data_IF_465548909588
#
_entry.id   IF_465548909588
#
_cell.length_a   1.000
_cell.length_b   1.000
_cell.length_c   1.000
_cell.angle_alpha   90.00
_cell.angle_beta   90.00
_cell.angle_gamma   90.00
#
_symmetry.space_group_name_H-M   'P 1'
#
loop_
_entity.id
_entity.type
_entity.pdbx_description
1 polymer ?
#
# COMPACT_ATOMS: atom_id res chain seq x y z
N UNK A 1 21.73 -20.80 -11.02
CA UNK A 1 21.15 -19.58 -11.94
C UNK A 1 19.36 -19.73 -11.75
N UNK A 2 18.98 -20.32 -11.65
CA UNK A 2 17.33 -20.07 -11.26
C UNK A 2 16.74 -19.78 -9.50
N UNK A 3 17.22 -19.94 -8.77
CA UNK A 3 16.06 -19.65 -7.78
C UNK A 3 16.57 -17.92 -7.64
N UNK A 4 17.99 -17.50 -8.01
CA UNK A 4 18.23 -16.06 -7.82
C UNK A 4 17.08 -14.81 -8.75
N UNK A 5 16.79 -15.86 -9.80
CA UNK A 5 15.72 -14.94 -10.82
C UNK A 5 13.89 -15.03 -10.03
N UNK A 6 14.37 -16.10 -9.49
CA UNK A 6 12.89 -16.21 -8.67
C UNK A 6 12.45 -15.36 -7.40
N UNK A 7 13.55 -14.89 -7.04
CA UNK A 7 13.55 -14.31 -5.33
C UNK A 7 13.42 -13.05 -6.22
N UNK A 8 14.78 -12.28 -7.23
CA UNK A 8 14.22 -11.38 -7.64
C UNK A 8 12.86 -10.65 -7.67
N UNK A 9 11.95 -11.90 -8.56
CA UNK A 9 10.62 -11.63 -9.45
C UNK A 9 9.88 -11.70 -8.45
N UNK A 10 9.64 -12.05 -7.64
CA UNK A 10 8.81 -11.84 -6.12
C UNK A 10 8.68 -10.72 -5.45
N UNK A 11 10.38 -10.09 -5.14
CA UNK A 11 10.27 -8.59 -4.59
C UNK A 11 10.00 -7.69 -5.10
N UNK A 12 10.12 -7.43 -6.83
CA UNK A 12 9.84 -6.30 -7.28
C UNK A 12 7.70 -6.81 -7.34
N UNK A 13 7.33 -7.76 -7.36
CA UNK A 13 6.04 -8.16 -7.55
C UNK A 13 5.51 -7.30 -5.64
N UNK A 14 6.08 -7.84 -4.96
CA UNK A 14 5.81 -7.16 -3.72
C UNK A 14 5.86 -5.99 -3.53
N UNK A 15 6.73 -5.47 -3.96
CA UNK A 15 6.69 -3.79 -3.85
C UNK A 15 5.68 -3.20 -4.78
N UNK A 16 5.14 -3.94 -6.02
CA UNK A 16 4.43 -3.33 -6.74
C UNK A 16 3.01 -3.62 -6.07
N UNK A 17 3.10 -4.55 -5.98
CA UNK A 17 1.41 -4.15 -4.88
C UNK A 17 1.06 -3.15 -3.99
N UNK A 18 2.31 -3.55 -2.96
CA UNK A 18 2.16 -2.32 -2.16
C UNK A 18 2.35 -1.02 -2.56
N UNK A 19 2.81 -0.72 -3.56
CA UNK A 19 3.28 0.74 -4.16
C UNK A 19 1.58 0.79 -4.47
N UNK A 20 1.22 0.31 -5.58
CA UNK A 20 -0.16 -0.21 -6.08
C UNK A 20 -1.33 0.19 -4.98
N UNK A 21 -1.48 -0.55 -3.57
CA UNK A 21 -2.36 -0.23 -2.86
C UNK A 21 -2.26 0.97 -2.37
N UNK A 22 -1.12 1.88 -1.84
CA UNK A 22 -1.05 2.80 -0.99
C UNK A 22 -1.28 3.76 -1.85
N UNK A 23 -0.75 3.58 -3.34
CA UNK A 23 -1.39 5.02 -4.34
C UNK A 23 -3.03 4.81 -4.92
N UNK A 24 -3.63 3.97 -4.50
CA UNK A 24 -5.12 3.70 -4.45
C UNK A 24 -5.57 4.44 -3.38
N UNK A 25 -5.15 3.72 -2.42
CA UNK A 25 -5.78 4.54 -0.72
C UNK A 25 -5.55 5.73 -0.64
N UNK A 26 -4.41 5.92 -1.11
CA UNK A 26 -3.94 7.69 -0.79
C UNK A 26 -4.72 8.60 -2.10
N UNK A 27 -5.07 8.19 -3.37
CA UNK A 27 -6.02 8.77 -4.18
C UNK A 27 -7.36 9.32 -3.66
N UNK A 28 -8.13 7.76 -3.17
CA UNK A 28 -9.14 7.76 -2.73
C UNK A 28 -9.05 8.88 -1.59
N UNK A 29 -8.27 8.72 -0.96
CA UNK A 29 -8.03 9.35 0.66
C UNK A 29 -8.19 11.16 -0.10
N UNK A 30 -7.69 11.48 -0.95
CA UNK A 30 -7.46 12.54 -1.59
C UNK A 30 -8.68 12.65 -2.32
N UNK A 31 -9.30 12.41 -2.76
CA UNK A 31 -10.34 12.59 -3.55
C UNK A 31 -11.56 13.03 -2.97
N UNK A 32 -11.68 12.10 -1.64
CA UNK A 32 -12.92 12.14 -0.74
C UNK A 32 -12.07 13.39 0.02
N UNK A 33 -11.14 14.14 0.76
CA UNK A 33 -10.46 14.77 1.13
C UNK A 33 -11.21 16.36 0.61
N UNK A 34 -10.69 16.19 -0.65
CA UNK A 34 -11.69 17.70 -1.64
C UNK A 34 -12.99 17.62 -1.45
N UNK A 35 -13.64 16.62 -1.99
CA UNK A 35 -15.07 16.63 -1.94
C UNK A 35 -15.76 17.24 -0.35
N UNK A 36 -15.10 16.29 0.60
CA UNK A 36 -15.50 16.71 1.88
C UNK A 36 -14.93 18.15 2.34
N UNK A 37 -14.50 18.65 1.83
CA UNK A 37 -13.50 19.67 2.53
C UNK A 37 -12.61 20.05 3.64
N UNK A 38 -12.30 17.85 4.17
CA UNK A 38 -11.61 17.99 5.15
C UNK A 38 -10.58 17.43 4.52
N UNK A 39 -9.21 17.88 5.48
CA UNK A 39 -7.93 17.27 5.27
C UNK A 39 -7.35 16.06 6.35
N UNK A 40 -8.83 15.90 7.24
CA UNK A 40 -8.36 14.42 8.40
C UNK A 40 -8.68 13.30 7.24
N UNK A 41 -9.54 13.30 6.55
CA UNK A 41 -9.70 12.04 5.95
C UNK A 41 -8.38 11.60 4.79
N UNK A 42 -7.54 12.69 4.65
CA UNK A 42 -5.96 12.04 3.95
C UNK A 42 -5.39 11.39 4.81
N UNK A 43 -5.25 12.33 6.12
CA UNK A 43 -4.07 11.72 7.11
C UNK A 43 -4.60 10.36 7.62
N UNK A 44 -6.12 9.90 7.81
CA UNK A 44 -6.45 8.25 8.20
C UNK A 44 -6.42 7.72 7.00
N UNK A 45 -6.91 8.39 5.80
CA UNK A 45 -6.75 7.44 4.42
C UNK A 45 -5.06 7.01 4.64
N UNK A 46 -4.20 7.86 4.64
CA UNK A 46 -3.07 7.77 4.83
C UNK A 46 -1.98 6.68 5.63
N UNK A 47 -2.46 7.01 7.11
CA UNK A 47 -2.60 6.33 8.34
C UNK A 47 -3.06 4.84 7.71
N UNK A 48 -4.19 4.44 7.48
CA UNK A 48 -4.62 3.07 7.40
C UNK A 48 -4.31 2.16 6.12
N UNK A 49 -3.25 3.31 5.17
CA UNK A 49 -2.91 2.16 4.15
C UNK A 49 -1.47 2.03 4.54
N UNK A 50 -0.60 2.56 5.54
CA UNK A 50 0.36 1.98 5.79
C UNK A 50 0.22 0.71 7.02
N UNK A 51 -0.78 1.03 8.01
CA UNK A 51 -1.39 0.30 9.01
C UNK A 51 -1.46 -1.38 8.14
N UNK A 52 -1.97 -1.14 7.49
CA UNK A 52 -2.64 -2.42 6.45
C UNK A 52 -1.29 -2.82 5.63
N UNK A 53 -0.65 -2.11 4.99
CA UNK A 53 0.80 -2.63 4.36
C UNK A 53 1.30 -3.36 5.34
N UNK A 54 1.63 -3.12 6.39
CA UNK A 54 2.25 -3.61 7.34
C UNK A 54 1.98 -4.71 8.11
N UNK A 55 0.22 -4.71 8.07
CA UNK A 55 -0.23 -5.65 8.62
C UNK A 55 -0.38 -6.94 7.90
N UNK A 56 -0.56 -6.37 6.28
CA UNK A 56 -0.31 -7.45 5.10
C UNK A 56 1.14 -8.26 5.68
N UNK A 57 2.14 -7.56 5.65
CA UNK A 57 3.55 -8.10 5.68
C UNK A 57 3.59 -9.30 6.40
N UNK A 58 3.52 -9.25 7.77
CA UNK A 58 3.39 -9.58 9.18
C UNK A 58 2.21 -10.82 8.85
N UNK A 59 1.15 -10.74 8.51
CA UNK A 59 -0.03 -12.10 8.28
C UNK A 59 0.49 -13.02 6.89
N UNK A 60 1.46 -12.46 6.06
CA UNK A 60 2.00 -13.41 5.01
C UNK A 60 3.02 -13.83 5.58
N UNK A 61 3.48 -13.85 6.76
CA UNK A 61 4.91 -14.39 7.64
C UNK A 61 4.03 -15.97 7.87
N UNK A 62 2.89 -16.13 7.62
CA UNK A 62 2.27 -17.50 7.99
C UNK A 62 1.69 -17.96 6.85
#
# INVERSE_FOLDING_TARGET
MIVYKQISSNVFKTWFLISLFLALIVGLGWFFSYYYNDPGILVFAFGFSVFASFFSYWFSDK
#
